data_IF_122624267502
#
_entry.id   IF_122624267502
#
_cell.length_a   1.000
_cell.length_b   1.000
_cell.length_c   1.000
_cell.angle_alpha   90.00
_cell.angle_beta   90.00
_cell.angle_gamma   90.00
#
_symmetry.space_group_name_H-M   'P 1'
#
loop_
_entity.id
_entity.type
_entity.pdbx_description
1 polymer ?
#
# COMPACT_ATOMS: atom_id res chain seq x y z
N UNK A 1 -16.73 -14.24 21.22
CA UNK A 1 -15.72 -14.00 20.58
C UNK A 1 -15.72 -11.88 20.49
N UNK A 2 -15.05 -11.24 21.06
CA UNK A 2 -14.62 -9.80 20.65
C UNK A 2 -14.34 -9.69 19.49
N UNK A 3 -14.89 -8.38 19.31
CA UNK A 3 -13.43 -7.64 17.40
C UNK A 3 -12.38 -7.89 17.45
N UNK A 4 -11.31 -7.70 18.65
CA UNK A 4 -10.20 -8.04 18.82
C UNK A 4 -9.81 -9.71 18.58
N UNK A 5 -10.35 -10.45 19.29
CA UNK A 5 -10.42 -12.23 18.97
C UNK A 5 -10.86 -12.50 17.84
N UNK A 6 -11.48 -11.86 17.22
CA UNK A 6 -11.86 -11.98 15.56
C UNK A 6 -10.65 -11.56 14.62
N UNK A 7 -10.41 -10.59 14.73
CA UNK A 7 -9.19 -9.90 14.47
C UNK A 7 -8.06 -10.80 14.33
N UNK A 8 -7.72 -11.15 15.74
CA UNK A 8 -6.06 -11.91 15.95
C UNK A 8 -6.72 -13.46 15.01
N UNK A 9 -7.55 -13.57 15.38
CA UNK A 9 -7.94 -15.50 14.71
C UNK A 9 -7.91 -15.12 13.22
N UNK A 10 -8.33 -14.00 12.51
CA UNK A 10 -7.93 -13.83 11.16
C UNK A 10 -6.58 -13.80 10.65
N UNK A 11 -6.03 -14.59 10.01
CA UNK A 11 -4.06 -14.24 9.94
C UNK A 11 -4.23 -12.92 8.80
N UNK A 12 -4.95 -12.56 7.62
CA UNK A 12 -4.90 -11.62 6.56
C UNK A 12 -5.42 -10.37 7.28
N UNK A 13 -6.34 -10.11 8.35
CA UNK A 13 -6.17 -9.15 9.02
C UNK A 13 -5.56 -8.68 9.88
N UNK A 14 -4.69 -9.47 10.67
CA UNK A 14 -3.50 -9.46 11.20
C UNK A 14 -2.52 -9.21 10.16
N UNK A 15 -1.78 -9.80 9.34
CA UNK A 15 -0.99 -9.32 8.57
C UNK A 15 -0.81 -7.85 7.83
N UNK A 16 -2.42 -7.19 7.90
CA UNK A 16 -2.79 -6.24 7.06
C UNK A 16 -2.64 -5.09 8.21
N UNK A 17 -2.60 -5.29 9.99
CA UNK A 17 -2.17 -4.51 10.71
C UNK A 17 -0.74 -4.52 10.70
N UNK A 18 -0.04 -5.43 10.78
CA UNK A 18 1.26 -5.69 10.75
C UNK A 18 1.53 -4.40 9.67
N UNK A 19 1.28 -4.56 7.75
CA UNK A 19 1.76 -4.21 6.97
C UNK A 19 1.85 -2.52 7.46
N UNK A 20 0.55 -2.09 8.17
CA UNK A 20 0.13 -0.44 8.20
C UNK A 20 1.18 -0.03 9.58
N UNK A 21 1.40 -0.58 10.45
CA UNK A 21 2.75 -0.80 11.74
C UNK A 21 4.24 -0.09 10.84
N UNK A 22 4.23 -1.21 10.07
CA UNK A 22 5.48 -1.24 9.36
C UNK A 22 5.67 -0.55 8.48
N UNK A 23 5.07 0.01 7.35
CA UNK A 23 4.89 1.41 6.48
C UNK A 23 4.67 2.69 7.57
N UNK A 24 4.13 2.85 8.86
CA UNK A 24 3.89 4.12 9.98
C UNK A 24 5.34 3.95 10.13
N UNK A 25 6.06 3.14 10.50
CA UNK A 25 7.44 3.11 10.75
C UNK A 25 8.70 3.70 9.80
N UNK A 26 8.63 2.73 8.76
CA UNK A 26 9.32 3.19 7.28
C UNK A 26 9.23 4.69 7.53
N UNK A 27 8.08 5.44 7.41
CA UNK A 27 7.64 6.74 7.05
C UNK A 27 8.12 7.57 8.17
N UNK A 28 8.19 6.91 9.47
CA UNK A 28 8.68 8.40 10.74
C UNK A 28 10.45 7.70 10.41
N UNK A 29 10.85 7.03 10.20
CA UNK A 29 12.74 6.72 9.99
C UNK A 29 12.60 7.85 8.78
N UNK A 30 11.96 7.64 7.47
CA UNK A 30 12.14 8.59 6.51
C UNK A 30 12.25 10.23 6.74
N UNK A 31 11.22 10.21 7.55
CA UNK A 31 10.80 11.57 7.08
C UNK A 31 10.57 12.42 8.57
N UNK A 32 10.65 11.84 9.70
CA UNK A 32 10.84 12.03 10.93
C UNK A 32 9.09 12.48 11.93
N UNK A 33 8.29 12.60 10.79
CA UNK A 33 6.93 12.37 11.15
C UNK A 33 6.35 11.29 10.67
N UNK A 34 4.84 11.44 11.43
CA UNK A 34 3.66 10.42 10.98
C UNK A 34 2.58 11.48 9.84
N UNK A 35 2.06 11.10 9.10
CA UNK A 35 1.02 11.59 7.75
C UNK A 35 0.28 12.57 8.37
N UNK A 36 0.53 13.27 8.78
CA UNK A 36 -0.41 14.48 9.58
C UNK A 36 -1.41 15.15 8.36
N UNK A 37 -2.70 14.77 8.98
CA UNK A 37 -3.48 15.54 7.65
C UNK A 37 -3.20 17.40 7.59
N UNK A 38 -3.25 17.90 8.57
CA UNK A 38 -2.48 19.51 8.27
C UNK A 38 -1.32 19.54 7.06
N UNK A 39 -0.48 18.67 7.31
CA UNK A 39 0.59 18.62 6.30
C UNK A 39 0.48 19.53 5.06
N UNK A 40 -0.55 19.06 4.40
CA UNK A 40 -1.06 19.02 3.09
C UNK A 40 -2.50 19.93 3.33
N UNK A 41 -2.75 20.90 1.78
CA UNK A 41 -4.18 21.02 1.60
C UNK A 41 -5.08 20.27 0.94
N UNK A 42 -6.17 20.57 0.98
CA UNK A 42 -6.91 19.36 0.00
C UNK A 42 -6.55 19.12 -1.71
N UNK A 43 -5.93 19.99 -1.96
CA UNK A 43 -5.65 19.98 -3.53
C UNK A 43 -4.18 19.47 -3.75
N UNK A 44 -3.31 19.07 -2.39
CA UNK A 44 -2.09 18.72 -2.69
C UNK A 44 -2.42 17.12 -2.08
N UNK A 45 -2.81 16.62 -1.08
CA UNK A 45 -3.72 15.83 -0.37
C UNK A 45 -4.39 14.83 -2.23
N UNK A 46 -4.78 15.80 -2.92
CA UNK A 46 -5.48 14.80 -4.13
C UNK A 46 -3.89 14.48 -5.00
N UNK A 47 -3.56 15.78 -5.24
CA UNK A 47 -2.20 15.03 -6.06
C UNK A 47 -1.46 14.23 -5.75
N UNK A 48 -0.98 14.38 -4.66
CA UNK A 48 -0.19 13.22 -3.83
C UNK A 48 -0.74 11.93 -4.38
N UNK A 49 -2.37 12.17 -3.74
CA UNK A 49 -3.21 10.28 -4.52
C UNK A 49 -2.79 9.98 -5.60
N UNK A 50 -3.13 10.95 -6.59
CA UNK A 50 -2.75 11.13 -8.19
C UNK A 50 -0.98 10.51 -8.51
N UNK A 51 -0.62 10.87 -7.70
CA UNK A 51 1.10 10.35 -8.17
C UNK A 51 1.18 9.40 -7.59
N UNK A 52 0.79 8.79 -6.36
CA UNK A 52 0.74 7.41 -5.91
C UNK A 52 0.33 6.19 -6.64
N UNK A 53 -0.86 6.67 -6.98
CA UNK A 53 -2.23 6.09 -8.11
C UNK A 53 -1.64 5.95 -9.78
N UNK A 54 -0.88 6.72 -10.10
CA UNK A 54 0.20 6.64 -11.39
C UNK A 54 1.29 5.66 -11.06
N UNK A 55 1.87 5.52 -9.58
CA UNK A 55 3.29 4.43 -10.00
C UNK A 55 2.89 2.71 -9.32
N UNK A 56 1.77 2.58 -8.63
CA UNK A 56 0.60 1.54 -8.93
C UNK A 56 0.65 1.30 -10.12
N UNK A 57 0.18 2.25 -11.30
CA UNK A 57 -0.36 1.63 -12.53
C UNK A 57 1.21 1.13 -13.22
N UNK A 58 2.12 1.78 -13.11
CA UNK A 58 3.52 1.52 -13.48
C UNK A 58 3.81 -0.33 -12.92
N UNK A 59 3.69 -0.62 -11.73
CA UNK A 59 3.58 -1.85 -11.13
C UNK A 59 2.82 -2.61 -11.83
N UNK A 60 1.54 -2.29 -12.12
CA UNK A 60 -0.05 -3.28 -12.84
C UNK A 60 0.20 -3.55 -14.32
N UNK A 61 0.96 -2.64 -14.77
CA UNK A 61 1.94 -2.81 -16.70
C UNK A 61 2.75 -3.66 -16.37
N UNK A 62 3.82 -3.30 -15.97
CA UNK A 62 4.99 -4.40 -15.47
C UNK A 62 4.16 -5.73 -15.05
N UNK A 63 3.60 -6.30 -14.00
CA UNK A 63 3.33 -7.01 -13.80
C UNK A 63 2.56 -7.68 -14.83
N UNK A 64 1.60 -7.40 -15.35
CA UNK A 64 0.38 -8.08 -16.51
C UNK A 64 1.39 -8.19 -18.28
N UNK A 65 2.81 -7.17 -18.29
CA UNK A 65 3.72 -7.86 -19.69
C UNK A 65 4.34 -9.01 -19.19
N UNK A 66 4.88 -9.14 -18.01
CA UNK A 66 5.12 -10.50 -17.68
C UNK A 66 4.69 -11.31 -17.66
N UNK A 67 3.22 -11.30 -17.46
CA UNK A 67 2.32 -12.64 -17.33
C UNK A 67 2.01 -12.97 -18.37
N UNK A 68 1.85 -11.97 -20.18
CA UNK A 68 1.83 -12.60 -21.47
C UNK A 68 3.26 -12.90 -21.60
N UNK A 69 4.49 -12.33 -21.43
CA UNK A 69 6.03 -13.08 -22.01
C UNK A 69 5.59 -14.68 -21.42
N UNK A 70 4.96 -14.56 -20.25
CA UNK A 70 5.00 -16.36 -19.34
C UNK A 70 4.01 -17.27 -19.80
N UNK A 71 2.63 -16.49 -20.64
CA UNK A 71 2.42 -17.34 -21.46
C UNK A 71 2.60 -17.92 -22.43
N UNK A 72 3.06 -16.68 -23.38
CA UNK A 72 3.54 -17.07 -25.16
C UNK A 72 4.50 -18.04 -24.67
N UNK A 73 5.56 -18.04 -23.50
CA UNK A 73 6.86 -19.34 -23.38
C UNK A 73 6.37 -19.66 -22.99
N UNK A 74 5.11 -20.69 -22.85
CA UNK A 74 4.69 -21.61 -22.72
C UNK A 74 3.33 -22.63 -23.69
N UNK A 75 3.38 -21.69 -24.63
CA UNK A 75 2.81 -22.17 -25.83
C UNK A 75 3.92 -22.32 -26.70
#
# INVERSE_FOLDING_TARGET
MTIEEQILANPILREMQNLLELQTAKGLAKYGSTVNPMDYTAIEWIEHARQELMDELVYLTVLKQKMEEMQNARD
#
